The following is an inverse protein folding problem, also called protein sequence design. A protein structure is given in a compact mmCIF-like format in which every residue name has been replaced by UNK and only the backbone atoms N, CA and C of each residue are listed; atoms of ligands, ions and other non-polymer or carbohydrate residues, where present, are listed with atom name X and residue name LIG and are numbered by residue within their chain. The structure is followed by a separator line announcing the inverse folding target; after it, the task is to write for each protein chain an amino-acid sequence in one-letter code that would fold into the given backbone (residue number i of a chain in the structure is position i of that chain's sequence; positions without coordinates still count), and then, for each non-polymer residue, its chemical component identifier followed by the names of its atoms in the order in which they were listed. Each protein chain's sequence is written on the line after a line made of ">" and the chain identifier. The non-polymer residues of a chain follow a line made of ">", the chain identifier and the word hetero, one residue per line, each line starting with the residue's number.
data_IF_201811325797
#
_entry.id   IF_201811325797
#
_cell.length_a   1.000
_cell.length_b   1.000
_cell.length_c   1.000
_cell.angle_alpha   90.00
_cell.angle_beta   90.00
_cell.angle_gamma   90.00
#
_symmetry.space_group_name_H-M   'P 1'
#
loop_
_entity.id
_entity.type
_entity.pdbx_description
1 polymer ?
#
# COMPACT_ATOMS: atom_id res chain seq x y z
N UNK A 1 32.33 1.14 0.73
CA UNK A 1 31.01 0.70 -0.03
C UNK A 1 30.27 -0.43 0.94
N UNK A 2 31.17 -0.99 1.94
CA UNK A 2 30.02 -1.37 2.59
C UNK A 2 29.21 -1.13 3.98
N UNK A 3 29.15 -0.22 4.14
CA UNK A 3 28.46 1.03 5.13
C UNK A 3 26.72 0.96 4.55
N UNK A 4 26.81 1.18 3.32
CA UNK A 4 25.96 1.68 2.72
C UNK A 4 24.82 0.38 2.02
N UNK A 5 25.62 -0.96 2.05
CA UNK A 5 24.30 -2.27 1.86
C UNK A 5 23.94 -2.50 2.96
N UNK A 6 25.25 -2.98 4.26
CA UNK A 6 24.10 -2.54 5.79
C UNK A 6 22.71 -1.84 6.19
N UNK A 7 23.13 -0.61 5.86
CA UNK A 7 22.03 0.22 5.72
C UNK A 7 20.87 -0.10 5.21
N UNK A 8 20.93 -0.67 3.70
CA UNK A 8 20.22 -0.91 3.16
C UNK A 8 19.66 -2.29 3.35
N UNK A 9 19.86 -3.29 4.64
CA UNK A 9 19.86 -4.43 5.18
C UNK A 9 19.23 -3.95 6.20
N UNK A 10 18.78 -2.57 6.96
CA UNK A 10 18.20 -2.13 8.15
C UNK A 10 16.73 -1.82 7.70
N UNK A 11 16.58 -1.37 6.14
CA UNK A 11 15.33 -1.22 5.36
C UNK A 11 14.59 -2.57 5.44
N UNK A 12 14.67 -3.87 5.18
CA UNK A 12 14.56 -4.82 5.69
C UNK A 12 13.56 -5.50 7.69
N UNK A 13 14.26 -4.65 8.31
CA UNK A 13 13.48 -4.69 9.89
C UNK A 13 12.18 -4.02 9.74
N UNK A 14 11.24 -4.58 10.52
CA UNK A 14 10.14 -4.02 10.49
C UNK A 14 9.97 -2.64 10.64
N UNK A 15 9.79 -1.48 10.17
CA UNK A 15 9.56 -0.39 9.78
C UNK A 15 9.25 -0.10 11.55
N UNK A 16 8.19 -0.78 12.29
CA UNK A 16 7.60 -0.23 13.05
C UNK A 16 8.63 -0.19 14.48
N UNK A 17 9.65 -0.95 14.00
CA UNK A 17 11.01 -0.48 15.50
C UNK A 17 11.40 0.77 15.44
N UNK A 18 11.84 1.11 14.11
CA UNK A 18 12.33 2.24 13.91
C UNK A 18 11.55 3.55 14.55
N UNK A 19 10.16 3.44 14.22
CA UNK A 19 9.14 4.25 14.59
C UNK A 19 8.85 3.98 16.46
N UNK A 20 9.24 2.85 16.65
CA UNK A 20 8.93 2.84 18.20
C UNK A 20 9.93 3.63 18.89
N UNK A 21 11.39 3.36 18.03
CA UNK A 21 12.95 3.82 18.58
C UNK A 21 12.63 5.24 18.75
N UNK A 22 12.31 6.04 17.36
CA UNK A 22 11.88 7.44 17.20
C UNK A 22 11.15 8.23 18.39
N UNK A 23 10.23 7.44 18.51
CA UNK A 23 8.82 8.12 20.11
C UNK A 23 9.63 8.13 21.37
N UNK A 24 9.79 7.21 21.42
CA UNK A 24 10.73 6.80 22.77
C UNK A 24 11.99 7.75 22.63
N UNK A 25 12.59 7.44 22.26
CA UNK A 25 13.98 8.32 21.94
C UNK A 25 13.57 9.97 21.92
N UNK A 26 12.85 10.27 20.96
CA UNK A 26 11.54 11.75 21.23
C UNK A 26 10.96 11.91 22.28
N UNK A 27 10.15 10.84 22.74
CA UNK A 27 9.72 11.76 24.06
C UNK A 27 10.43 12.22 25.14
N UNK A 28 11.98 11.39 25.41
CA UNK A 28 12.85 11.40 26.35
C UNK A 28 13.70 12.61 25.94
N UNK A 29 13.80 13.05 25.01
CA UNK A 29 14.28 14.21 24.46
C UNK A 29 13.72 15.71 24.66
N UNK A 30 12.28 15.40 24.41
CA UNK A 30 11.56 17.20 24.30
C UNK A 30 10.42 16.96 25.35
N UNK A 31 10.54 15.71 26.21
CA UNK A 31 9.15 15.94 27.98
C UNK A 31 9.76 16.71 28.38
N UNK A 32 8.79 17.73 29.01
CA UNK A 32 9.61 18.19 30.41
C UNK A 32 10.08 17.82 31.36
N UNK A 33 11.23 18.11 32.10
CA UNK A 33 11.47 18.01 33.52
C UNK A 33 10.85 17.08 34.48
N UNK A 34 9.78 17.68 34.69
CA UNK A 34 8.66 17.01 35.46
C UNK A 34 8.21 16.01 34.94
N UNK A 35 7.80 15.70 33.60
CA UNK A 35 7.65 14.13 33.20
C UNK A 35 8.61 13.61 33.35
N UNK A 36 10.13 13.55 33.44
CA UNK A 36 11.18 12.73 33.13
C UNK A 36 11.35 12.48 34.56
N UNK A 37 10.99 13.27 35.77
CA UNK A 37 11.27 13.09 36.99
C UNK A 37 10.32 11.96 37.30
N UNK A 38 9.40 12.02 37.09
CA UNK A 38 8.00 10.59 37.41
C UNK A 38 8.59 9.56 36.90
N UNK A 39 9.10 9.39 35.84
CA UNK A 39 9.36 8.63 35.06
C UNK A 39 11.10 7.83 35.56
N UNK A 40 11.83 8.69 36.40
CA UNK A 40 13.18 8.47 36.78
C UNK A 40 13.88 8.28 35.84
N UNK A 41 13.79 9.16 34.23
CA UNK A 41 14.80 9.48 32.88
C UNK A 41 15.78 10.48 33.14
N UNK A 42 15.32 11.21 34.46
CA UNK A 42 15.92 12.62 33.64
C UNK A 42 17.80 12.57 34.07
N UNK A 43 17.73 11.47 35.12
CA UNK A 43 19.46 11.33 34.96
C UNK A 43 20.30 10.27 33.73
N UNK A 44 19.27 9.87 33.00
CA UNK A 44 19.61 9.25 31.42
C UNK A 44 19.64 10.24 30.48
N UNK A 45 18.74 11.63 30.83
CA UNK A 45 18.63 12.65 29.70
C UNK A 45 19.81 12.88 30.05
N UNK A 46 20.40 14.00 31.15
CA UNK A 46 21.58 14.03 31.65
C UNK A 46 23.24 13.49 30.93
N UNK A 47 23.05 12.01 31.25
CA UNK A 47 24.53 11.11 31.22
C UNK A 47 24.16 11.04 29.90
N UNK A 48 23.25 10.77 28.93
CA UNK A 48 23.70 10.08 27.84
C UNK A 48 22.56 10.71 26.30
N UNK A 49 22.32 12.08 26.79
CA UNK A 49 21.30 12.69 25.96
C UNK A 49 21.72 13.19 24.27
N UNK A 50 23.28 12.85 24.32
CA UNK A 50 23.71 13.42 22.73
C UNK A 50 23.80 11.53 22.14
N UNK A 51 23.89 10.57 22.86
CA UNK A 51 23.56 9.81 22.07
C UNK A 51 22.12 9.02 21.85
N UNK A 52 21.63 9.80 22.76
CA UNK A 52 19.67 9.51 22.46
C UNK A 52 19.42 10.50 21.69
N UNK A 53 20.33 11.56 21.63
CA UNK A 53 19.67 12.49 19.91
C UNK A 53 20.19 11.84 18.50
N UNK A 54 21.27 11.28 19.07
CA UNK A 54 21.92 10.31 17.74
C UNK A 54 21.00 9.65 17.17
N UNK A 55 20.60 8.59 18.54
CA UNK A 55 19.69 7.40 18.02
C UNK A 55 18.12 8.09 17.79
N UNK A 56 17.58 9.16 18.11
CA UNK A 56 16.73 9.91 17.76
C UNK A 56 16.63 10.00 16.02
N UNK A 57 17.56 10.75 15.93
CA UNK A 57 17.83 11.47 14.35
C UNK A 57 18.18 10.21 13.27
N UNK A 58 18.77 9.36 13.53
CA UNK A 58 18.67 7.82 12.64
C UNK A 58 17.26 7.58 12.51
N UNK A 59 16.65 7.50 13.53
CA UNK A 59 15.04 6.57 13.45
C UNK A 59 14.46 7.81 12.67
N UNK A 60 14.00 9.05 13.38
CA UNK A 60 13.10 9.54 12.94
C UNK A 60 13.42 9.66 11.00
N UNK A 61 15.09 10.20 10.88
CA UNK A 61 15.13 10.01 9.49
C UNK A 61 14.75 8.74 8.31
N UNK A 62 14.81 7.95 9.15
CA UNK A 62 14.08 6.41 8.48
C UNK A 62 12.79 6.58 8.58
N UNK A 63 12.10 6.72 9.52
CA UNK A 63 11.25 7.25 10.03
C UNK A 63 10.58 7.89 8.76
N UNK A 64 10.55 9.00 8.75
CA UNK A 64 9.97 10.15 7.90
C UNK A 64 10.55 9.56 6.34
N UNK A 65 11.68 8.84 5.52
CA UNK A 65 11.69 8.07 4.58
C UNK A 65 10.37 7.17 4.00
N UNK A 66 10.31 5.85 5.33
CA UNK A 66 9.25 5.18 5.09
C UNK A 66 7.95 6.07 4.85
N UNK A 67 7.04 7.12 5.97
CA UNK A 67 6.00 7.91 5.63
C UNK A 67 6.13 8.28 4.08
N UNK A 68 7.22 8.89 3.37
CA UNK A 68 7.47 9.54 2.24
C UNK A 68 6.78 8.51 1.20
N UNK A 69 7.70 7.54 1.44
CA UNK A 69 7.25 6.16 0.08
C UNK A 69 6.26 5.97 0.34
N UNK A 70 5.38 5.77 1.84
CA UNK A 70 3.94 5.31 2.06
C UNK A 70 2.83 6.21 1.53
N UNK A 71 3.07 7.44 1.56
CA UNK A 71 2.27 8.24 0.49
C UNK A 71 2.22 8.44 -0.49
N UNK A 72 3.63 8.36 -1.23
CA UNK A 72 3.77 8.75 -2.88
C UNK A 72 2.97 7.19 -3.45
N UNK A 73 2.90 5.93 -2.55
CA UNK A 73 2.77 4.79 -2.93
C UNK A 73 1.30 4.52 -2.94
N UNK A 74 0.74 5.42 -1.61
CA UNK A 74 -0.84 5.81 -1.48
C UNK A 74 -1.25 6.48 -2.66
N UNK A 75 -0.92 7.64 -3.01
CA UNK A 75 -1.20 8.52 -4.04
C UNK A 75 -1.18 7.85 -5.41
N UNK A 76 -0.04 7.12 -5.68
CA UNK A 76 -0.03 6.86 -6.96
C UNK A 76 -1.38 5.71 -7.43
N UNK A 77 -1.43 4.73 -6.23
CA UNK A 77 -2.46 3.83 -6.49
C UNK A 77 -3.99 4.45 -6.23
N UNK A 78 -4.10 5.81 -5.51
CA UNK A 78 -5.57 6.11 -5.59
C UNK A 78 -6.05 6.86 -7.15
N UNK A 79 -4.70 7.17 -7.60
CA UNK A 79 -4.61 7.84 -9.22
C UNK A 79 -5.00 6.71 -9.94
N UNK A 80 -4.51 5.31 -10.10
CA UNK A 80 -4.36 4.53 -11.46
C UNK A 80 -5.77 3.75 -10.43
N UNK A 81 -6.39 3.93 -9.47
CA UNK A 81 -7.56 3.08 -9.13
C UNK A 81 -9.13 4.48 -9.72
N UNK A 82 -8.39 5.63 -9.39
CA UNK A 82 -9.30 6.49 -10.05
C UNK A 82 -9.41 6.72 -11.65
N UNK A 83 -8.52 6.35 -12.69
CA UNK A 83 -8.34 5.93 -14.09
C UNK A 83 -8.56 4.68 -14.31
N UNK A 84 -8.64 3.81 -13.97
CA UNK A 84 -9.12 2.44 -14.09
C UNK A 84 -10.52 2.57 -13.62
N UNK A 85 -11.41 2.99 -12.68
CA UNK A 85 -12.74 2.94 -12.67
C UNK A 85 -13.43 3.90 -13.85
N UNK A 86 -12.86 4.77 -14.14
CA UNK A 86 -13.26 5.95 -15.42
C UNK A 86 -13.34 5.32 -16.65
N UNK A 87 -12.07 4.69 -17.10
CA UNK A 87 -11.92 3.60 -18.08
C UNK A 87 -13.04 2.89 -18.43
N UNK A 88 -13.29 1.90 -17.02
CA UNK A 88 -14.00 0.88 -17.30
C UNK A 88 -15.68 1.46 -17.28
N UNK A 89 -15.94 2.34 -16.43
CA UNK A 89 -17.07 3.18 -16.94
C UNK A 89 -17.63 3.23 -18.25
N UNK A 90 -16.67 4.02 -18.77
CA UNK A 90 -16.84 4.33 -20.36
C UNK A 90 -16.86 3.62 -21.19
N UNK A 91 -16.44 2.46 -20.81
CA UNK A 91 -16.30 1.09 -21.87
C UNK A 91 -17.41 0.35 -21.51
N UNK A 92 -18.01 0.77 -20.23
CA UNK A 92 -19.70 0.13 -20.20
C UNK A 92 -20.30 1.24 -20.89
N UNK A 93 -20.36 2.07 -21.26
CA UNK A 93 -21.46 2.94 -21.70
C UNK A 93 -21.40 3.16 -23.46
N UNK A 94 -19.86 1.93 -23.35
CA UNK A 94 -19.86 2.68 -25.42
C UNK A 94 -19.88 1.04 -25.81
N UNK A 95 -20.77 -0.04 -25.45
CA UNK A 95 -20.99 -1.51 -25.67
C UNK A 95 -21.74 -1.32 -26.66
N UNK A 96 -21.27 -2.63 -27.86
CA UNK A 96 -21.97 -2.81 -28.95
C UNK A 96 -23.15 -3.55 -28.25
N UNK A 97 -23.44 -3.88 -29.59
CA UNK A 97 -25.02 -4.89 -29.41
C UNK A 97 -24.74 -6.33 -29.41
N UNK A 98 -23.55 -6.72 -30.05
CA UNK A 98 -23.70 -8.10 -29.36
C UNK A 98 -22.33 -8.26 -28.22
N UNK A 99 -21.75 -7.14 -27.66
CA UNK A 99 -21.40 -7.23 -25.93
C UNK A 99 -22.83 -7.13 -25.47
N UNK A 100 -23.36 -6.04 -25.65
CA UNK A 100 -24.96 -6.29 -24.56
C UNK A 100 -25.30 -7.49 -23.98
N UNK A 101 -25.76 -8.21 -25.58
CA UNK A 101 -26.32 -9.91 -25.72
C UNK A 101 -25.49 -10.45 -24.99
N UNK A 102 -24.01 -10.88 -24.70
CA UNK A 102 -23.48 -11.37 -23.43
C UNK A 102 -23.92 -11.22 -22.06
N UNK A 103 -24.01 -9.61 -21.84
CA UNK A 103 -24.44 -9.68 -20.23
C UNK A 103 -25.97 -10.11 -20.62
N UNK A 104 -26.81 -9.49 -21.24
CA UNK A 104 -28.07 -9.92 -21.28
C UNK A 104 -28.21 -11.78 -21.18
N UNK A 105 -27.10 -12.87 -21.21
CA UNK A 105 -27.36 -14.05 -20.96
C UNK A 105 -27.19 -14.10 -19.69
N UNK A 106 -26.33 -13.38 -18.90
CA UNK A 106 -25.72 -13.44 -17.59
C UNK A 106 -26.86 -13.27 -17.15
N UNK A 107 -27.52 -12.23 -17.19
CA UNK A 107 -28.79 -11.69 -16.35
C UNK A 107 -29.86 -12.43 -16.51
N UNK A 108 -30.51 -13.39 -18.05
CA UNK A 108 -30.90 -14.56 -18.25
C UNK A 108 -31.08 -15.26 -17.34
N UNK A 109 -29.77 -16.19 -17.59
CA UNK A 109 -29.46 -17.20 -16.45
C UNK A 109 -29.13 -17.01 -15.06
N UNK A 110 -29.22 -15.69 -14.54
CA UNK A 110 -29.09 -15.15 -13.05
C UNK A 110 -27.48 -15.41 -12.33
N UNK A 111 -27.09 -15.90 -13.01
CA UNK A 111 -25.32 -16.39 -12.53
C UNK A 111 -24.85 -15.30 -12.91
N UNK A 112 -23.84 -15.74 -12.29
CA UNK A 112 -22.23 -14.58 -11.52
C UNK A 112 -21.25 -15.17 -12.23
N UNK A 113 -21.45 -16.44 -13.34
CA UNK A 113 -20.58 -17.17 -13.99
C UNK A 113 -21.53 -18.26 -14.97
N UNK A 114 -20.98 -18.20 -16.27
CA UNK A 114 -21.72 -18.97 -17.44
C UNK A 114 -21.17 -19.28 -18.12
N UNK A 115 -20.84 -20.47 -19.02
CA UNK A 115 -20.14 -21.22 -20.16
C UNK A 115 -20.25 -20.09 -21.23
N UNK A 116 -19.39 -19.99 -21.39
CA UNK A 116 -19.06 -18.81 -22.64
C UNK A 116 -18.00 -19.33 -23.82
N UNK A 117 -18.35 -19.72 -25.03
CA UNK A 117 -17.22 -19.79 -26.13
C UNK A 117 -15.88 -18.57 -25.60
N UNK A 118 -15.00 -19.07 -25.46
CA UNK A 118 -13.75 -18.43 -25.30
C UNK A 118 -12.72 -18.14 -26.50
N UNK A 119 -13.18 -18.53 -27.59
CA UNK A 119 -13.03 -18.26 -29.21
C UNK A 119 -13.32 -17.52 -30.08
N UNK A 120 -14.85 -16.86 -29.33
CA UNK A 120 -15.35 -16.05 -29.72
C UNK A 120 -15.32 -14.55 -29.35
N UNK A 121 -14.62 -14.01 -30.80
CA UNK A 121 -14.12 -12.92 -30.78
C UNK A 121 -14.39 -11.39 -29.74
N UNK A 122 -15.89 -11.67 -29.13
CA UNK A 122 -16.65 -10.46 -28.53
C UNK A 122 -16.36 -11.35 -27.17
N UNK A 123 -16.67 -12.00 -26.95
CA UNK A 123 -16.21 -12.79 -25.36
C UNK A 123 -14.52 -11.94 -25.19
N UNK A 124 -13.43 -12.40 -26.06
CA UNK A 124 -12.50 -12.61 -25.67
C UNK A 124 -12.35 -10.75 -26.15
N UNK A 125 -12.66 -9.64 -26.74
CA UNK A 125 -12.55 -8.11 -26.35
C UNK A 125 -13.28 -8.00 -25.19
N UNK A 126 -14.23 -8.70 -24.59
CA UNK A 126 -14.66 -8.26 -23.11
C UNK A 126 -14.03 -8.75 -22.44
N UNK A 127 -12.89 -9.51 -22.13
CA UNK A 127 -12.22 -10.11 -21.20
C UNK A 127 -10.54 -8.85 -21.65
N UNK A 128 -10.23 -8.79 -22.61
CA UNK A 128 -9.45 -7.96 -22.94
C UNK A 128 -9.78 -6.44 -22.03
N UNK A 129 -11.17 -5.98 -22.22
CA UNK A 129 -11.54 -4.97 -21.27
C UNK A 129 -11.71 -5.24 -20.10
N UNK A 130 -11.09 -6.08 -19.70
CA UNK A 130 -11.29 -6.76 -18.14
C UNK A 130 -12.84 -6.18 -17.84
N UNK A 131 -14.06 -6.82 -18.42
CA UNK A 131 -15.09 -6.74 -17.94
C UNK A 131 -15.56 -8.46 -17.67
N UNK A 132 -15.28 -8.93 -18.41
CA UNK A 132 -15.48 -10.49 -17.92
C UNK A 132 -14.14 -11.40 -17.80
N UNK A 133 -14.29 -12.06 -16.61
CA UNK A 133 -12.71 -13.09 -16.22
C UNK A 133 -13.24 -13.92 -16.51
N UNK A 134 -12.05 -15.25 -16.56
CA UNK A 134 -12.60 -16.54 -16.79
C UNK A 134 -12.38 -17.16 -15.09
N UNK A 135 -13.49 -17.75 -14.58
CA UNK A 135 -13.68 -18.12 -13.06
C UNK A 135 -12.40 -19.48 -13.58
N UNK A 136 -11.42 -19.20 -12.24
CA UNK A 136 -10.38 -20.02 -12.74
C UNK A 136 -10.56 -21.58 -11.87
N UNK A 137 -11.88 -21.78 -11.88
CA UNK A 137 -12.40 -22.96 -11.25
C UNK A 137 -12.46 -23.98 -12.70
N UNK A 138 -12.41 -23.77 -13.87
CA UNK A 138 -11.91 -24.95 -14.61
C UNK A 138 -10.78 -24.63 -14.98
N UNK A 139 -9.73 -25.34 -15.12
CA UNK A 139 -8.48 -25.47 -14.99
C UNK A 139 -8.22 -26.65 -13.87
N UNK A 140 -7.66 -28.50 -14.14
CA UNK A 140 -7.28 -28.67 -13.54
C UNK A 140 -5.37 -28.39 -13.95
#
# INVERSE_FOLDING_TARGET
>A
MDLFKGLFDLSKLPAKFFVLFALVTGFILFANELLLEKIQLDSIKNTYGPIIGLVFAISAGLTLLNVFIWIGKKINFEWHFFQAKGKLRKRISELDDHEKAIFREFMICGQRSIEMPYDDPVVGGLMDAGLLRMNRQFGD
#
